data_IF_848423467769
#
_entry.id   IF_848423467769
#
_cell.length_a   1.000
_cell.length_b   1.000
_cell.length_c   1.000
_cell.angle_alpha   90.00
_cell.angle_beta   90.00
_cell.angle_gamma   90.00
#
_symmetry.space_group_name_H-M   'P 1'
#
loop_
_entity.id
_entity.type
_entity.pdbx_description
1 polymer ?
#
# COMPACT_ATOMS: atom_id res chain seq x y z
N UNK A 1 2.05 15.02 6.00
CA UNK A 1 3.06 14.27 6.33
C UNK A 1 2.56 12.86 7.16
N UNK A 2 1.49 12.74 7.67
CA UNK A 2 1.21 11.44 9.30
C UNK A 2 -0.16 10.62 7.88
N UNK A 3 -0.39 11.00 7.07
CA UNK A 3 -0.88 10.14 6.25
C UNK A 3 0.24 9.13 5.03
N UNK A 4 0.54 9.84 4.92
CA UNK A 4 1.64 9.00 3.92
C UNK A 4 2.72 8.26 4.93
N UNK A 5 3.12 8.48 6.44
CA UNK A 5 3.91 7.57 6.97
C UNK A 5 2.35 6.36 7.33
N UNK A 6 1.15 6.93 7.71
CA UNK A 6 0.25 6.15 7.49
C UNK A 6 0.36 5.06 6.61
N UNK A 7 0.85 5.54 5.43
CA UNK A 7 0.19 4.44 4.28
C UNK A 7 1.80 3.37 4.56
N UNK A 8 3.03 4.30 4.30
CA UNK A 8 3.96 3.55 4.31
C UNK A 8 4.17 1.82 5.62
N UNK A 9 3.28 2.66 6.83
CA UNK A 9 3.48 2.04 7.66
C UNK A 9 2.22 0.61 7.76
N UNK A 10 1.23 0.64 7.33
CA UNK A 10 0.19 -0.32 7.07
C UNK A 10 0.56 -1.05 5.78
N UNK A 11 1.34 -0.53 4.88
CA UNK A 11 1.84 -1.44 3.81
C UNK A 11 3.04 -2.17 4.43
N UNK A 12 3.80 -2.07 4.93
CA UNK A 12 4.50 -2.79 5.83
C UNK A 12 4.16 -3.86 6.73
N UNK A 13 2.82 -3.77 7.34
CA UNK A 13 2.16 -4.93 7.93
C UNK A 13 1.39 -5.39 7.61
N UNK A 14 1.00 -4.98 5.50
CA UNK A 14 0.44 -6.33 4.55
C UNK A 14 0.95 -7.03 4.29
N UNK A 15 2.48 -6.80 3.80
CA UNK A 15 3.46 -7.28 3.29
C UNK A 15 4.00 -8.92 4.30
N UNK A 16 4.23 -8.31 5.45
CA UNK A 16 4.48 -9.44 6.87
C UNK A 16 3.27 -10.21 7.05
N UNK A 17 2.28 -10.02 6.61
CA UNK A 17 0.75 -10.62 7.21
C UNK A 17 0.65 -10.42 8.73
N UNK A 18 1.13 -9.48 8.88
CA UNK A 18 1.17 -8.79 10.83
C UNK A 18 0.17 -9.44 11.74
N UNK A 19 -0.22 -9.64 12.69
CA UNK A 19 -0.67 -10.27 13.67
C UNK A 19 -1.99 -8.60 13.59
N UNK A 20 -0.93 -7.50 13.65
CA UNK A 20 -1.31 -5.94 14.21
C UNK A 20 -1.58 -5.07 12.72
N UNK A 21 -1.92 -5.85 11.61
CA UNK A 21 -2.51 -5.26 10.45
C UNK A 21 -3.75 -5.15 10.96
N UNK A 22 -4.91 -5.48 11.26
CA UNK A 22 -6.04 -5.18 11.94
C UNK A 22 -6.73 -5.09 10.34
N UNK A 23 -8.05 -4.13 10.10
CA UNK A 23 -8.33 -4.02 8.78
C UNK A 23 -7.85 -3.61 7.47
N UNK A 24 -6.41 -3.22 7.84
CA UNK A 24 -6.02 -2.78 6.91
C UNK A 24 -5.77 -3.42 4.97
N UNK A 25 -5.90 -2.50 4.14
CA UNK A 25 -6.27 -3.26 3.11
C UNK A 25 -4.94 -3.13 2.09
N UNK A 26 -4.82 -2.97 0.80
CA UNK A 26 -4.20 -2.37 0.02
C UNK A 26 -4.63 -1.42 -0.65
N UNK A 27 -6.12 -1.21 -0.78
CA UNK A 27 -6.67 0.00 -1.34
C UNK A 27 -7.15 1.20 -0.09
N UNK A 28 -7.30 0.37 0.75
CA UNK A 28 -7.23 1.56 1.61
C UNK A 28 -5.78 2.31 2.00
N UNK A 29 -4.53 1.47 2.03
CA UNK A 29 -2.94 2.26 1.62
C UNK A 29 -3.46 2.93 0.69
N UNK A 30 -3.74 2.31 -0.76
CA UNK A 30 -3.44 3.33 -1.67
C UNK A 30 -4.20 4.77 -1.77
N UNK A 31 -5.41 4.87 -0.73
CA UNK A 31 -6.32 5.79 -0.82
C UNK A 31 -5.67 6.82 0.30
N UNK A 32 -4.64 6.39 1.15
CA UNK A 32 -3.79 7.31 2.20
C UNK A 32 -3.15 7.50 1.56
N UNK A 33 -2.41 6.68 0.69
CA UNK A 33 -1.14 7.27 -0.44
C UNK A 33 -1.23 8.42 -1.43
N UNK A 34 -2.48 8.07 -2.01
CA UNK A 34 -2.97 8.69 -3.24
C UNK A 34 -3.71 10.46 -2.45
N UNK A 35 -4.35 10.20 -1.17
CA UNK A 35 -4.87 11.43 -0.42
C UNK A 35 -3.56 12.11 0.09
N UNK A 36 -2.40 11.62 0.17
CA UNK A 36 -1.51 12.09 0.32
C UNK A 36 0.11 12.66 -0.20
N UNK A 37 -0.30 12.48 -1.67
CA UNK A 37 0.77 12.67 -3.08
C UNK A 37 1.34 13.89 -2.83
N UNK A 38 0.26 14.85 -2.37
CA UNK A 38 1.13 16.77 -2.63
C UNK A 38 1.66 16.75 -4.06
N UNK A 39 2.55 18.02 -3.39
CA UNK A 39 3.50 17.79 -4.39
C UNK A 39 4.23 17.17 -4.35
N UNK A 40 5.17 16.21 -5.23
CA UNK A 40 5.97 15.16 -4.97
C UNK A 40 7.49 15.41 -6.28
N UNK A 41 8.20 16.34 -6.03
CA UNK A 41 9.37 16.92 -6.71
C UNK A 41 9.99 15.78 -7.44
N UNK A 42 9.92 14.87 -6.72
CA UNK A 42 11.19 13.60 -6.98
C UNK A 42 10.13 12.43 -7.20
N UNK A 43 9.46 12.58 -7.28
CA UNK A 43 8.25 11.13 -7.99
C UNK A 43 8.08 10.16 -6.45
N UNK A 44 8.62 10.22 -5.53
CA UNK A 44 8.70 9.24 -4.34
C UNK A 44 7.65 8.88 -3.90
N UNK A 45 6.60 9.45 -3.85
CA UNK A 45 4.86 9.13 -3.56
C UNK A 45 4.89 8.70 -4.68
N UNK A 46 4.25 9.14 -5.98
CA UNK A 46 3.95 8.07 -6.90
C UNK A 46 4.68 7.05 -7.35
N UNK A 47 6.06 6.71 -6.71
CA UNK A 47 6.58 5.55 -6.97
C UNK A 47 6.49 4.29 -6.18
N UNK A 48 5.91 5.38 -5.08
CA UNK A 48 5.63 4.16 -3.59
C UNK A 48 4.45 3.57 -3.97
N UNK A 49 3.10 4.70 -4.90
CA UNK A 49 1.65 4.38 -5.20
C UNK A 49 1.49 3.29 -6.03
N UNK A 50 2.73 3.08 -7.30
CA UNK A 50 2.77 2.22 -8.03
C UNK A 50 3.39 0.89 -7.24
N UNK A 51 3.94 0.81 -6.57
CA UNK A 51 4.92 -0.23 -5.67
C UNK A 51 3.69 -0.75 -4.84
N UNK A 52 2.57 -0.25 -4.72
CA UNK A 52 1.76 -0.99 -4.03
C UNK A 52 0.41 -1.61 -4.74
N UNK A 53 0.14 -0.68 -5.97
CA UNK A 53 -0.30 -1.46 -6.97
C UNK A 53 0.01 -2.54 -7.25
N UNK A 54 1.09 -2.67 -7.92
CA UNK A 54 1.81 -4.03 -8.37
C UNK A 54 1.70 -5.12 -6.97
N UNK A 55 1.92 -4.60 -5.71
CA UNK A 55 1.80 -5.63 -4.81
C UNK A 55 0.21 -6.14 -4.47
N UNK A 56 -0.60 -5.56 -4.66
CA UNK A 56 -2.00 -5.81 -4.73
C UNK A 56 -2.28 -6.99 -5.77
N UNK A 57 -1.99 -6.41 -7.10
CA UNK A 57 -2.12 -7.56 -8.10
C UNK A 57 -1.27 -9.01 -8.24
N UNK A 58 -0.14 -9.06 -7.67
CA UNK A 58 0.81 -9.95 -7.25
C UNK A 58 -0.25 -10.55 -5.74
N UNK A 59 -0.98 -10.37 -4.71
CA UNK A 59 -1.53 -10.41 -3.72
C UNK A 59 -2.71 -10.88 -4.57
N UNK A 60 -3.68 -10.74 -5.54
CA UNK A 60 -4.62 -11.57 -5.86
C UNK A 60 -4.58 -12.28 -7.03
N UNK A 61 -3.48 -12.32 -7.64
CA UNK A 61 -3.32 -13.73 -8.56
C UNK A 61 -2.46 -14.71 -8.07
N UNK A 62 -1.87 -14.66 -6.52
CA UNK A 62 -1.51 -15.34 -6.12
C UNK A 62 -3.15 -16.10 -5.90
N UNK A 63 -3.71 -15.19 -5.00
CA UNK A 63 -5.22 -16.23 -4.35
C UNK A 63 -5.44 -16.79 -5.70
N UNK A 64 -6.02 -16.18 -6.63
CA UNK A 64 -6.92 -17.22 -7.86
C UNK A 64 -5.36 -18.39 -8.32
N UNK A 65 -4.28 -19.12 -7.96
CA UNK A 65 -3.90 -19.75 -8.29
C UNK A 65 -4.11 -20.77 -7.56
N UNK A 66 -4.39 -20.99 -6.12
CA UNK A 66 -4.63 -21.78 -5.41
C UNK A 66 -6.09 -22.62 -5.36
N UNK A 67 -6.89 -22.60 -6.67
CA UNK A 67 -8.16 -23.32 -6.54
C UNK A 67 -8.30 -24.58 -7.47
#
# INVERSE_FOLDING_TARGET
>A
NFRFAAAVASFGMLLRNSSFKGDSSFDEVLTLARGAKGSDPHGYRREFIELVELAQSLASSTTAKTN
#
